data_IF_388228043060
#
_entry.id   IF_388228043060
#
_cell.length_a   1.000
_cell.length_b   1.000
_cell.length_c   1.000
_cell.angle_alpha   90.00
_cell.angle_beta   90.00
_cell.angle_gamma   90.00
#
_symmetry.space_group_name_H-M   'P 1'
#
loop_
_entity.id
_entity.type
_entity.pdbx_description
1 polymer ?
#
# COMPACT_ATOMS: atom_id res chain seq x y z
N UNK A 1 8.89 -1.24 24.52
CA UNK A 1 9.30 -1.81 25.70
C UNK A 1 9.61 -1.57 26.88
N UNK A 2 9.76 -0.18 26.75
CA UNK A 2 10.11 1.12 27.60
C UNK A 2 9.36 0.94 29.07
N UNK A 3 8.05 0.87 28.90
CA UNK A 3 6.80 0.46 29.85
C UNK A 3 7.27 0.09 31.01
N UNK A 4 7.00 0.24 32.18
CA UNK A 4 7.57 0.48 33.87
C UNK A 4 7.07 -1.41 33.78
N UNK A 5 6.46 -1.66 33.63
CA UNK A 5 6.10 -3.51 34.13
C UNK A 5 6.78 -4.26 33.35
N UNK A 6 7.50 -3.62 32.06
CA UNK A 6 7.86 -4.50 31.32
C UNK A 6 9.58 -4.91 30.76
N UNK A 7 9.92 -3.76 31.52
CA UNK A 7 11.43 -3.27 31.67
C UNK A 7 12.29 -3.80 30.59
N UNK A 8 12.17 -3.62 29.58
CA UNK A 8 13.14 -4.32 28.58
C UNK A 8 13.54 -6.11 28.68
N UNK A 9 12.57 -6.68 29.57
CA UNK A 9 12.17 -7.78 29.50
C UNK A 9 12.16 -8.57 28.54
N UNK A 10 13.33 -9.88 28.38
CA UNK A 10 13.43 -10.61 26.96
C UNK A 10 12.85 -11.13 27.54
N UNK A 11 11.88 -11.85 28.18
CA UNK A 11 10.81 -13.04 28.43
C UNK A 11 9.79 -12.67 27.79
N UNK A 12 9.46 -11.51 27.85
CA UNK A 12 8.35 -10.48 26.87
C UNK A 12 8.55 -10.20 26.18
N UNK A 13 9.55 -10.15 25.20
CA UNK A 13 9.73 -9.97 23.94
C UNK A 13 9.63 -11.43 23.30
N UNK A 14 10.45 -12.42 23.81
CA UNK A 14 10.20 -13.85 23.23
C UNK A 14 8.63 -14.24 23.19
N UNK A 15 7.97 -14.33 24.60
CA UNK A 15 6.61 -14.22 24.38
C UNK A 15 5.68 -13.06 23.30
N UNK A 16 6.11 -12.36 23.01
CA UNK A 16 4.96 -11.51 21.77
C UNK A 16 5.99 -12.07 20.80
N UNK A 17 6.90 -12.61 20.50
CA UNK A 17 7.40 -13.24 18.87
C UNK A 17 6.70 -14.68 18.75
N UNK A 18 6.77 -15.39 19.87
CA UNK A 18 6.06 -16.83 19.83
C UNK A 18 4.24 -16.97 19.77
N UNK A 19 3.79 -15.62 19.90
CA UNK A 19 2.67 -15.02 19.53
C UNK A 19 2.32 -14.45 18.49
N UNK A 20 3.04 -13.97 17.87
CA UNK A 20 2.72 -13.08 16.71
C UNK A 20 3.19 -14.55 15.11
N UNK A 21 4.10 -15.00 15.68
CA UNK A 21 4.26 -15.74 14.43
C UNK A 21 3.77 -16.98 13.86
N UNK A 22 2.95 -17.45 14.83
CA UNK A 22 1.47 -18.34 14.15
C UNK A 22 0.60 -17.18 13.39
N UNK A 23 0.14 -16.11 13.67
CA UNK A 23 -0.61 -15.12 12.84
C UNK A 23 0.03 -14.98 11.69
N UNK A 24 1.47 -14.54 11.46
CA UNK A 24 1.83 -13.98 10.41
C UNK A 24 2.27 -15.26 9.31
N UNK A 25 2.53 -16.63 9.73
CA UNK A 25 2.24 -17.73 9.15
C UNK A 25 1.03 -17.81 8.73
N UNK A 26 -0.16 -17.94 9.06
CA UNK A 26 -1.34 -17.89 8.55
C UNK A 26 -1.98 -17.23 7.50
N UNK A 27 -1.31 -15.69 7.37
CA UNK A 27 -1.29 -15.08 6.70
C UNK A 27 -0.92 -15.06 5.47
N UNK A 28 -0.04 -16.24 5.48
CA UNK A 28 1.15 -16.13 4.33
C UNK A 28 2.34 -15.74 4.22
N UNK A 29 3.15 -15.35 5.21
CA UNK A 29 4.15 -14.37 5.31
C UNK A 29 5.12 -15.35 5.67
N UNK A 30 6.27 -15.43 4.63
CA UNK A 30 7.72 -16.05 5.27
C UNK A 30 8.06 -15.77 6.59
N UNK A 31 7.76 -16.18 7.56
CA UNK A 31 8.19 -15.49 8.74
C UNK A 31 9.93 -15.36 9.20
N UNK A 32 10.30 -16.83 8.55
CA UNK A 32 11.84 -16.54 8.12
C UNK A 32 12.63 -15.60 7.13
N UNK A 33 12.11 -15.18 6.62
CA UNK A 33 12.38 -14.18 5.31
C UNK A 33 12.03 -12.83 5.00
N UNK A 34 10.56 -12.74 5.33
CA UNK A 34 10.36 -11.33 5.13
C UNK A 34 9.60 -11.07 6.42
N UNK A 35 9.79 -11.16 7.49
CA UNK A 35 9.80 -10.79 9.03
C UNK A 35 11.29 -10.63 9.77
N UNK A 36 11.27 -8.97 10.80
CA UNK A 36 12.27 -8.84 10.81
C UNK A 36 11.57 -8.10 12.79
N UNK A 37 11.62 -9.03 13.76
CA UNK A 37 10.74 -8.66 15.10
C UNK A 37 11.81 -7.77 15.89
N UNK A 38 11.86 -6.16 16.01
CA UNK A 38 13.01 -5.54 16.74
C UNK A 38 12.39 -4.98 17.91
N UNK A 39 12.87 -4.95 19.14
CA UNK A 39 12.65 -4.38 20.57
C UNK A 39 12.83 -2.62 20.43
N UNK A 40 11.78 -2.17 20.37
CA UNK A 40 11.98 -0.76 20.22
C UNK A 40 11.03 0.06 21.48
N UNK A 41 11.56 1.49 21.56
CA UNK A 41 10.29 2.24 22.28
C UNK A 41 10.21 3.83 21.11
N UNK A 42 9.38 3.86 21.40
CA UNK A 42 8.56 5.08 20.41
C UNK A 42 8.78 6.43 21.45
N UNK A 43 8.59 6.32 22.29
CA UNK A 43 8.65 7.40 23.39
C UNK A 43 9.93 8.35 23.47
N UNK A 44 10.96 7.43 23.83
CA UNK A 44 12.07 7.74 24.47
C UNK A 44 13.41 7.74 23.18
N UNK A 45 12.72 7.08 22.18
CA UNK A 45 13.35 6.78 20.71
C UNK A 45 14.41 5.79 20.46
N UNK A 46 14.53 4.88 21.86
CA UNK A 46 15.37 3.36 21.82
C UNK A 46 15.51 2.73 20.70
N UNK A 47 16.53 2.54 20.34
CA UNK A 47 16.97 1.46 18.92
C UNK A 47 16.43 1.51 17.77
N UNK A 48 15.76 3.04 17.26
CA UNK A 48 15.34 3.78 16.30
C UNK A 48 16.34 3.79 15.08
N UNK A 49 17.19 4.84 15.25
CA UNK A 49 18.54 5.45 14.73
C UNK A 49 19.85 4.94 14.93
N UNK A 50 20.25 4.86 16.43
CA UNK A 50 20.40 4.22 16.98
C UNK A 50 20.54 2.92 17.74
N UNK A 51 21.96 2.14 17.69
CA UNK A 51 21.90 0.18 18.15
C UNK A 51 21.69 0.55 19.35
N UNK A 52 20.54 -0.34 20.31
CA UNK A 52 20.71 -0.25 21.76
C UNK A 52 21.79 -0.16 22.12
N UNK A 53 21.32 0.30 23.24
CA UNK A 53 23.12 0.53 24.57
C UNK A 53 22.56 -0.65 25.28
N UNK A 54 23.45 -1.32 25.46
CA UNK A 54 23.67 -2.69 26.40
C UNK A 54 23.53 -2.44 27.63
N UNK A 55 23.58 -1.23 28.47
CA UNK A 55 23.11 -0.73 29.70
C UNK A 55 21.27 -0.49 29.59
N UNK A 56 21.15 -0.38 28.58
CA UNK A 56 19.33 -0.60 28.30
C UNK A 56 18.79 -2.06 28.88
N UNK A 57 19.11 -2.58 27.52
CA UNK A 57 18.90 -3.85 27.14
C UNK A 57 20.23 -4.39 26.93
N UNK A 58 20.46 -5.87 27.76
CA UNK A 58 22.05 -6.64 27.81
C UNK A 58 22.00 -7.62 26.82
N UNK A 59 20.62 -8.17 26.86
CA UNK A 59 20.49 -9.60 25.64
C UNK A 59 20.36 -8.75 23.81
N UNK A 60 20.03 -7.66 23.55
CA UNK A 60 19.79 -7.44 21.98
C UNK A 60 21.31 -7.31 21.21
N UNK A 61 21.38 -7.54 20.57
CA UNK A 61 22.61 -7.62 19.67
C UNK A 61 22.29 -7.10 18.26
N UNK A 62 20.75 -7.08 17.79
CA UNK A 62 20.63 -6.88 16.44
C UNK A 62 20.66 -5.39 15.79
N UNK A 63 19.93 -5.21 15.03
CA UNK A 63 20.22 -3.63 14.20
C UNK A 63 19.62 -3.21 14.94
N UNK A 64 19.08 -1.97 14.80
CA UNK A 64 18.17 -0.66 14.97
C UNK A 64 17.25 -0.83 13.62
N UNK A 65 16.14 0.01 14.17
CA UNK A 65 15.08 -0.29 12.82
C UNK A 65 15.69 0.45 11.46
N UNK A 66 16.75 1.97 11.54
CA UNK A 66 16.91 2.45 10.41
C UNK A 66 17.80 1.47 9.59
N UNK A 67 18.61 0.77 10.43
CA UNK A 67 19.53 -0.48 9.24
C UNK A 67 18.65 -1.53 9.08
N UNK A 68 17.96 -1.59 9.21
CA UNK A 68 16.62 -2.55 8.79
C UNK A 68 16.13 -1.90 7.69
N UNK A 69 15.50 -0.83 8.32
CA UNK A 69 14.70 -0.24 6.66
C UNK A 69 16.06 0.06 5.09
N UNK A 70 16.87 0.43 5.61
CA UNK A 70 18.24 0.62 4.86
C UNK A 70 18.44 -0.71 3.97
N UNK A 71 18.32 -2.16 4.51
CA UNK A 71 18.64 -3.45 3.82
C UNK A 71 17.34 -3.95 3.43
N UNK A 72 15.59 -3.57 3.31
CA UNK A 72 15.06 -3.82 2.70
C UNK A 72 15.11 -3.44 1.20
N UNK A 73 15.34 -4.77 0.13
CA UNK A 73 15.62 -4.51 -0.94
C UNK A 73 14.08 -3.67 -1.83
N UNK A 74 14.51 -2.97 -2.33
CA UNK A 74 12.93 -2.44 -2.74
C UNK A 74 12.97 -3.23 -4.17
N UNK A 75 11.44 -3.31 -4.42
CA UNK A 75 11.54 -4.12 -6.08
C UNK A 75 11.63 -3.62 -6.97
N UNK A 76 12.15 -3.70 -8.11
CA UNK A 76 12.33 -2.88 -9.41
C UNK A 76 11.38 -3.03 -9.73
N UNK A 77 10.80 -1.19 -10.08
CA UNK A 77 9.34 -1.09 -10.44
C UNK A 77 9.87 -0.49 -12.22
N UNK A 78 9.08 -0.92 -13.45
CA UNK A 78 9.33 -0.34 -14.50
C UNK A 78 9.19 0.85 -14.75
N UNK A 79 9.44 1.83 -14.82
CA UNK A 79 9.36 3.36 -15.19
C UNK A 79 9.09 3.46 -16.74
N UNK A 80 9.85 2.65 -17.69
CA UNK A 80 8.88 2.97 -18.75
C UNK A 80 7.26 1.93 -19.36
N UNK A 81 6.65 1.46 -18.53
CA UNK A 81 5.48 0.48 -18.23
C UNK A 81 4.74 1.51 -18.09
N UNK A 82 3.32 1.15 -19.12
CA UNK A 82 1.87 1.76 -19.14
C UNK A 82 1.72 2.58 -17.59
N UNK A 83 1.98 3.96 -17.78
CA UNK A 83 1.57 4.95 -16.69
C UNK A 83 0.50 4.51 -15.96
N UNK A 84 0.59 3.55 -14.16
CA UNK A 84 -0.53 3.49 -13.57
C UNK A 84 -0.55 4.03 -12.02
N UNK A 85 -1.40 4.71 -11.97
CA UNK A 85 -1.29 5.88 -10.61
C UNK A 85 -2.97 5.64 -9.95
N UNK A 86 -3.00 5.42 -9.04
CA UNK A 86 -4.12 4.81 -8.33
C UNK A 86 -4.42 6.58 -7.40
N UNK A 87 -5.43 6.80 -7.67
CA UNK A 87 -5.91 8.04 -6.88
C UNK A 87 -6.53 7.86 -5.57
N UNK A 88 -5.53 8.35 -4.42
CA UNK A 88 -5.88 7.93 -2.55
C UNK A 88 -6.67 9.20 -2.30
N UNK A 89 -6.84 10.30 -3.24
CA UNK A 89 -7.53 11.43 -2.99
C UNK A 89 -7.46 12.68 -4.33
N UNK A 90 -8.29 13.41 -3.68
CA UNK A 90 -8.31 14.74 -4.67
C UNK A 90 -9.01 15.92 -4.32
N UNK A 91 -8.70 16.80 -4.74
CA UNK A 91 -8.97 18.61 -3.85
C UNK A 91 -8.91 19.46 -5.67
N UNK A 92 -9.34 20.92 -4.95
CA UNK A 92 -9.31 22.13 -6.18
C UNK A 92 -8.36 23.10 -5.82
N UNK A 93 -7.27 22.88 -6.36
CA UNK A 93 -6.27 24.45 -6.02
C UNK A 93 -6.14 24.76 -7.82
N UNK A 94 -6.92 25.74 -8.02
CA UNK A 94 -6.98 26.66 -9.37
C UNK A 94 -6.76 25.47 -10.50
N UNK A 95 -7.61 24.26 -10.08
CA UNK A 95 -7.63 23.14 -11.25
C UNK A 95 -7.92 22.20 -10.21
N UNK A 96 -8.22 21.18 -10.69
CA UNK A 96 -8.51 19.35 -10.25
C UNK A 96 -6.65 19.11 -9.80
N UNK A 97 -6.55 18.59 -8.42
CA UNK A 97 -4.98 17.83 -8.27
C UNK A 97 -5.59 16.65 -7.74
N UNK A 98 -4.97 15.87 -8.14
CA UNK A 98 -4.96 14.36 -8.23
C UNK A 98 -4.02 13.85 -7.16
N UNK A 99 -4.02 13.36 -5.79
CA UNK A 99 -3.42 12.51 -5.54
C UNK A 99 -2.93 11.31 -5.08
N UNK A 100 -2.30 10.53 -5.77
CA UNK A 100 -1.86 9.09 -5.48
C UNK A 100 -0.31 8.49 -5.90
N UNK A 101 0.15 7.43 -5.96
CA UNK A 101 1.50 6.46 -5.69
C UNK A 101 1.44 6.25 -7.92
N UNK A 102 2.19 6.53 -7.89
CA UNK A 102 2.76 5.93 -8.96
C UNK A 102 3.17 4.57 -9.04
N UNK A 103 2.35 3.02 -9.58
CA UNK A 103 3.19 2.14 -9.52
C UNK A 103 3.68 1.43 -10.80
N UNK A 104 3.17 1.77 -11.55
CA UNK A 104 4.06 1.81 -13.07
C UNK A 104 4.11 3.32 -13.89
N UNK A 105 5.50 3.36 -15.15
CA UNK A 105 5.77 4.23 -16.12
C UNK A 105 5.79 5.11 -15.29
N UNK A 106 5.78 6.41 -16.03
CA UNK A 106 6.75 7.90 -15.67
C UNK A 106 5.40 8.87 -16.36
N UNK A 107 5.25 9.35 -15.06
CA UNK A 107 4.09 10.85 -15.37
C UNK A 107 5.09 12.19 -15.66
N UNK A 108 5.12 12.71 -16.59
CA UNK A 108 5.63 13.91 -17.05
C UNK A 108 4.51 15.18 -17.34
N UNK A 109 4.81 16.58 -16.95
CA UNK A 109 4.27 17.67 -16.99
C UNK A 109 3.94 17.92 -18.78
N UNK A 110 2.84 18.33 -19.32
CA UNK A 110 2.62 18.06 -20.19
C UNK A 110 1.96 16.68 -20.93
N UNK A 111 2.11 15.70 -20.08
CA UNK A 111 1.25 14.56 -20.81
C UNK A 111 0.19 14.66 -20.75
N UNK A 112 -0.43 13.71 -21.80
CA UNK A 112 -2.22 13.44 -22.12
C UNK A 112 -2.56 12.15 -21.30
N UNK A 113 -3.20 11.83 -20.20
CA UNK A 113 -3.71 10.65 -19.56
C UNK A 113 -5.38 10.18 -19.81
N UNK A 114 -5.64 9.43 -19.51
CA UNK A 114 -6.88 9.28 -18.77
C UNK A 114 -6.89 8.76 -17.38
N UNK A 115 -8.06 9.71 -17.05
CA UNK A 115 -8.82 9.21 -15.73
C UNK A 115 -9.79 7.99 -16.08
N UNK A 116 -9.52 6.48 -15.47
CA UNK A 116 -10.53 5.36 -15.52
C UNK A 116 -11.15 5.05 -13.92
N UNK A 117 -12.09 4.66 -14.07
CA UNK A 117 -12.90 4.20 -15.14
C UNK A 117 -13.77 5.15 -16.10
N UNK A 118 -13.71 6.22 -15.77
CA UNK A 118 -14.74 7.29 -17.21
C UNK A 118 -14.42 7.76 -18.41
N UNK A 119 -12.90 7.24 -18.44
CA UNK A 119 -12.05 7.79 -19.61
C UNK A 119 -12.27 8.82 -19.73
N UNK A 120 -12.04 9.60 -18.98
CA UNK A 120 -11.68 11.31 -19.08
C UNK A 120 -10.87 12.00 -19.72
N UNK A 121 -10.25 12.19 -20.93
CA UNK A 121 -8.89 12.54 -21.20
C UNK A 121 -8.29 14.13 -20.31
N UNK A 122 -7.72 13.46 -19.77
CA UNK A 122 -6.77 14.98 -19.12
C UNK A 122 -5.39 15.35 -19.77
N UNK A 123 -4.74 16.26 -19.28
CA UNK A 123 -3.69 17.18 -19.55
C UNK A 123 -2.89 17.23 -17.89
N UNK A 124 -1.99 16.86 -17.84
CA UNK A 124 -0.92 16.86 -16.82
C UNK A 124 -0.28 18.26 -17.23
N UNK A 125 -0.72 19.48 -15.54
CA UNK A 125 -0.61 20.71 -16.07
C UNK A 125 0.48 21.12 -15.02
N UNK A 126 0.65 20.08 -14.02
CA UNK A 126 1.57 20.20 -12.95
C UNK A 126 2.20 18.54 -12.41
N UNK A 127 3.36 19.17 -11.66
CA UNK A 127 3.80 17.93 -10.21
C UNK A 127 4.27 17.89 -9.47
N UNK A 128 3.62 17.86 -8.36
CA UNK A 128 4.50 18.05 -6.71
C UNK A 128 4.84 16.55 -6.23
N UNK A 129 6.38 16.44 -5.85
CA UNK A 129 6.50 15.60 -4.69
C UNK A 129 6.80 16.38 -3.77
N UNK A 130 6.00 15.77 -2.58
CA UNK A 130 5.80 16.77 -1.37
C UNK A 130 5.67 18.04 -2.18
N UNK A 131 6.42 18.88 -1.06
CA UNK A 131 6.04 20.81 -1.33
C UNK A 131 6.83 20.98 -2.40
N UNK A 132 7.53 20.25 -3.28
CA UNK A 132 8.70 20.43 -4.21
C UNK A 132 7.95 20.64 -5.88
N UNK A 133 8.12 21.19 -6.51
CA UNK A 133 7.43 21.56 -8.22
C UNK A 133 8.79 20.63 -9.20
N UNK A 134 8.32 19.16 -9.36
CA UNK A 134 8.90 18.78 -10.74
C UNK A 134 8.38 18.53 -12.01
N UNK A 135 9.38 18.43 -12.74
CA UNK A 135 8.79 18.13 -14.14
C UNK A 135 8.44 16.60 -14.80
N UNK A 136 8.63 15.61 -13.70
CA UNK A 136 8.53 14.20 -14.01
C UNK A 136 8.68 13.10 -12.67
N UNK A 137 8.05 12.80 -12.55
CA UNK A 137 7.87 11.66 -11.48
C UNK A 137 7.78 10.10 -11.94
N UNK A 138 8.15 8.91 -11.13
CA UNK A 138 8.64 7.66 -11.58
C UNK A 138 7.98 6.89 -10.78
N UNK A 139 7.56 5.68 -11.09
CA UNK A 139 7.56 4.98 -10.34
C UNK A 139 7.98 4.74 -8.77
N UNK A 140 7.16 4.40 -7.95
CA UNK A 140 7.07 4.23 -6.28
C UNK A 140 6.72 5.95 -5.68
N UNK A 141 6.68 7.06 -6.06
CA UNK A 141 6.55 8.09 -5.87
C UNK A 141 5.12 8.80 -5.52
N UNK A 142 5.00 8.70 -4.55
CA UNK A 142 3.81 10.16 -3.59
C UNK A 142 3.59 11.38 -4.57
N UNK A 143 2.62 11.61 -5.36
CA UNK A 143 2.71 12.90 -6.68
C UNK A 143 1.70 13.17 -6.40
N UNK A 144 1.62 14.75 -6.47
CA UNK A 144 0.33 15.54 -6.39
C UNK A 144 0.51 15.66 -7.85
N UNK A 145 -0.90 15.84 -8.78
CA UNK A 145 -1.14 15.89 -10.09
C UNK A 145 -1.93 16.75 -10.42
N UNK A 146 -1.35 17.93 -11.36
CA UNK A 146 -2.58 18.67 -11.41
C UNK A 146 -3.00 18.86 -12.61
N UNK A 147 -4.18 18.39 -12.98
CA UNK A 147 -4.96 18.04 -13.97
C UNK A 147 -5.90 19.21 -14.50
N UNK A 148 -5.59 19.15 -15.90
CA UNK A 148 -6.72 20.00 -17.04
C UNK A 148 -7.69 18.61 -17.63
N UNK A 149 -8.94 19.72 -18.19
CA UNK A 149 -9.83 18.74 -18.64
C UNK A 149 -10.70 18.44 -17.99
N UNK A 150 -10.60 18.03 -16.93
CA UNK A 150 -11.55 17.51 -15.81
C UNK A 150 -12.13 18.68 -14.59
N UNK A 151 -13.33 18.27 -13.97
CA UNK A 151 -13.28 18.93 -12.89
C UNK A 151 -12.96 18.12 -11.45
N UNK A 152 -12.98 18.41 -10.25
CA UNK A 152 -12.53 18.02 -9.41
C UNK A 152 -13.99 16.77 -8.74
N UNK A 153 -15.34 17.24 -9.26
CA UNK A 153 -16.58 16.42 -9.19
C UNK A 153 -16.23 14.77 -9.81
N UNK A 154 -15.62 14.94 -11.21
CA UNK A 154 -15.94 13.62 -11.95
C UNK A 154 -14.44 12.63 -11.66
N UNK A 155 -13.60 13.28 -10.37
CA UNK A 155 -12.71 12.04 -10.33
C UNK A 155 -13.25 11.48 -8.70
N UNK A 156 -12.93 10.25 -8.51
CA UNK A 156 -12.70 9.75 -7.26
C UNK A 156 -11.56 9.30 -6.83
N UNK A 157 -11.56 8.93 -5.15
CA UNK A 157 -11.00 7.97 -4.76
C UNK A 157 -11.12 6.83 -4.96
N UNK A 158 -9.63 6.15 -5.70
CA UNK A 158 -9.78 4.54 -6.09
C UNK A 158 -9.84 4.58 -7.74
N UNK A 159 -10.11 5.81 -8.60
CA UNK A 159 -9.95 6.37 -9.42
C UNK A 159 -8.86 5.81 -9.94
N UNK A 160 -8.25 5.74 -11.21
CA UNK A 160 -6.86 5.71 -11.86
C UNK A 160 -6.34 6.13 -13.07
N UNK A 161 -5.28 7.20 -12.64
CA UNK A 161 -4.55 8.12 -14.11
C UNK A 161 -3.77 6.55 -14.72
N UNK A 162 -4.30 6.74 -16.04
CA UNK A 162 -4.04 6.03 -16.82
C UNK A 162 -3.12 6.04 -18.39
N UNK A 163 -2.28 5.36 -18.85
CA UNK A 163 -1.57 6.09 -19.77
C UNK A 163 -2.84 5.40 -20.94
N UNK A 164 -2.84 6.71 -21.91
CA UNK A 164 -3.80 6.40 -23.03
C UNK A 164 -3.94 5.24 -24.22
N UNK A 165 -2.44 5.10 -24.14
CA UNK A 165 -1.78 4.13 -25.38
C UNK A 165 -2.58 2.27 -24.63
N UNK A 166 -2.65 2.33 -23.71
CA UNK A 166 -2.71 1.31 -22.63
C UNK A 166 -3.32 1.51 -21.43
N UNK A 167 -4.71 1.38 -21.50
CA UNK A 167 -5.66 2.46 -20.39
C UNK A 167 -5.94 0.85 -19.39
N UNK A 168 -6.14 1.04 -18.47
CA UNK A 168 -6.45 0.18 -17.82
C UNK A 168 -7.95 -0.37 -17.50
N UNK A 169 -8.14 -2.01 -17.51
CA UNK A 169 -9.28 -2.23 -18.23
C UNK A 169 -10.74 -1.58 -16.72
N UNK A 170 -11.43 -1.56 -16.34
CA UNK A 170 -12.69 -0.96 -15.49
C UNK A 170 -13.52 -2.43 -15.93
N UNK A 171 -14.03 -3.68 -15.13
CA UNK A 171 -14.86 -4.45 -15.47
C UNK A 171 -15.91 -4.51 -14.08
N UNK A 172 -17.19 -4.60 -14.46
CA UNK A 172 -17.74 -5.41 -13.07
C UNK A 172 -17.53 -6.68 -12.51
N UNK A 173 -16.90 -7.67 -13.36
CA UNK A 173 -17.02 -9.05 -12.92
C UNK A 173 -15.37 -9.14 -13.28
N UNK A 174 -15.07 -10.28 -12.63
CA UNK A 174 -13.78 -10.87 -12.96
C UNK A 174 -14.05 -12.17 -12.28
N UNK A 175 -12.62 -13.19 -12.58
CA UNK A 175 -12.80 -14.76 -11.83
C UNK A 175 -11.16 -14.26 -10.89
N UNK A 176 -11.70 -14.41 -10.02
CA UNK A 176 -10.29 -14.50 -8.92
C UNK A 176 -9.74 -16.39 -8.15
N UNK A 177 -8.86 -16.45 -7.48
CA UNK A 177 -8.82 -17.44 -6.77
C UNK A 177 -9.06 -16.90 -5.14
N UNK A 178 -9.22 -16.68 -4.05
CA UNK A 178 -9.71 -16.67 -3.12
C UNK A 178 -9.28 -17.93 -2.34
N UNK A 179 -8.33 -16.77 -1.12
CA UNK A 179 -7.84 -18.12 0.16
C UNK A 179 -8.40 -17.17 1.06
N UNK A 180 -9.92 -18.69 1.86
CA UNK A 180 -10.54 -17.78 2.97
C UNK A 180 -9.56 -17.85 4.18
N UNK A 181 -9.47 -17.54 5.08
CA UNK A 181 -8.67 -16.65 6.49
C UNK A 181 -9.48 -17.32 7.33
N UNK A 182 -10.64 -16.45 7.56
CA UNK A 182 -11.72 -17.09 8.78
C UNK A 182 -12.81 -16.00 8.36
N UNK A 183 -14.09 -16.81 8.50
CA UNK A 183 -15.48 -16.46 8.21
C UNK A 183 -15.94 -16.06 9.86
N UNK A 184 -16.92 -15.01 9.56
CA UNK A 184 -17.83 -14.81 10.55
C UNK A 184 -18.51 -16.32 11.64
N UNK A 185 -18.81 -16.00 13.04
CA UNK A 185 -19.22 -17.55 13.00
C UNK A 185 -20.73 -17.23 12.74
N UNK A 186 -21.14 -18.40 12.19
CA UNK A 186 -22.29 -18.80 11.42
C UNK A 186 -22.45 -18.06 9.84
N UNK A 187 -21.54 -17.83 9.33
CA UNK A 187 -21.37 -17.35 8.04
C UNK A 187 -21.01 -18.64 6.88
N UNK A 188 -21.89 -18.60 6.15
CA UNK A 188 -21.60 -19.58 4.77
C UNK A 188 -21.44 -19.00 4.05
N UNK A 189 -20.52 -19.48 2.90
CA UNK A 189 -19.50 -18.67 1.86
C UNK A 189 -20.30 -19.52 0.50
N UNK A 190 -21.17 -18.90 0.20
CA UNK A 190 -21.91 -19.59 -0.99
C UNK A 190 -21.91 -18.47 -2.30
N UNK A 191 -22.34 -18.79 -3.75
CA UNK A 191 -23.00 -18.21 -4.02
C UNK A 191 -23.82 -17.21 -3.84
N UNK A 192 -24.04 -16.19 -3.91
CA UNK A 192 -24.83 -14.97 -3.86
C UNK A 192 -24.16 -14.30 -2.52
N UNK A 193 -23.12 -14.59 -1.75
CA UNK A 193 -22.61 -13.78 -0.83
C UNK A 193 -22.51 -12.71 -1.29
N UNK A 194 -22.49 -11.65 -0.05
CA UNK A 194 -22.30 -10.32 -0.41
C UNK A 194 -21.07 -9.74 0.76
N UNK A 195 -19.82 -9.19 0.06
CA UNK A 195 -18.89 -8.77 0.27
C UNK A 195 -18.39 -7.29 0.19
N UNK A 196 -17.44 -6.72 1.19
CA UNK A 196 -16.70 -5.21 0.55
C UNK A 196 -15.29 -5.61 -0.23
N UNK A 197 -15.39 -5.42 -1.25
CA UNK A 197 -13.55 -5.57 -2.02
C UNK A 197 -13.13 -4.74 -1.64
N UNK A 198 -11.92 -4.97 -1.48
CA UNK A 198 -10.83 -3.84 -1.16
C UNK A 198 -9.67 -3.57 -2.22
N UNK A 199 -9.85 -3.15 -3.27
CA UNK A 199 -8.58 -2.81 -4.21
C UNK A 199 -7.93 -1.78 -4.09
N UNK A 200 -6.78 -1.35 -3.72
CA UNK A 200 -5.89 -0.16 -3.94
C UNK A 200 -6.64 0.92 -2.71
N UNK A 201 -6.98 1.68 -3.35
CA UNK A 201 -8.00 3.00 -2.71
C UNK A 201 -9.21 3.04 -2.93
N UNK A 202 -9.19 1.93 -4.07
CA UNK A 202 -11.42 1.23 -4.06
C UNK A 202 -11.69 0.51 -2.86
N UNK A 203 -12.83 0.98 -2.43
CA UNK A 203 -13.64 0.28 -1.45
C UNK A 203 -15.16 -0.24 -1.99
N UNK A 204 -15.32 -1.00 -2.68
CA UNK A 204 -16.66 -1.09 -3.38
C UNK A 204 -17.33 -2.51 -2.67
N UNK A 205 -18.77 -1.85 -2.47
CA UNK A 205 -19.40 -3.50 -2.46
C UNK A 205 -19.56 -4.85 -3.28
N UNK A 206 -19.28 -5.63 -3.36
CA UNK A 206 -19.42 -6.75 -4.01
C UNK A 206 -20.28 -8.15 -3.75
N UNK A 207 -20.25 -9.08 -4.79
CA UNK A 207 -21.15 -10.19 -4.62
C UNK A 207 -20.47 -11.10 -5.29
N UNK A 208 -20.23 -12.36 -4.80
CA UNK A 208 -19.88 -14.11 -5.39
C UNK A 208 -21.22 -14.08 -6.21
N UNK A 209 -20.90 -14.18 -7.58
CA UNK A 209 -21.95 -14.74 -8.65
C UNK A 209 -21.54 -15.99 -8.23
N UNK A 210 -20.53 -16.68 -8.28
CA UNK A 210 -20.55 -18.53 -8.62
C UNK A 210 -19.26 -18.62 -7.92
N UNK A 211 -19.06 -20.15 -7.47
CA UNK A 211 -17.66 -20.83 -7.14
C UNK A 211 -17.83 -21.56 -8.01
N UNK A 212 -16.02 -21.86 -8.70
CA UNK A 212 -16.04 -22.20 -10.02
C UNK A 212 -15.08 -23.59 -9.80
N UNK A 213 -14.65 -23.74 -9.03
CA UNK A 213 -13.82 -24.86 -8.59
C UNK A 213 -13.22 -24.54 -6.62
N UNK A 214 -12.70 -25.68 -6.23
CA UNK A 214 -11.77 -25.62 -4.64
C UNK A 214 -10.63 -25.98 -5.38
N UNK A 215 -9.68 -24.87 -4.50
CA UNK A 215 -7.79 -25.36 -5.15
C UNK A 215 -7.57 -25.99 -3.55
N UNK A 216 -7.72 -27.25 -3.91
CA UNK A 216 -6.96 -28.12 -2.55
C UNK A 216 -5.54 -27.89 -2.32
#
# INVERSE_FOLDING_TARGET
>A
MDEPTVKWSKERYDEIEAKMVPFLKSSGYNVKKDVQFLPISGLVGTNMKTRMDKSICSWWDGPCLFEVLDRIVVPLRDPKGSVRMPIIDKYKDMGTVAMGKIESGTIREGDSLLVMPNKSHVKVIGLNLDESKVRRAGPAENVRVKLSGVEEEDVMAGFVLSSVANPVGAVSEFIAQLQILELLDNAIFTAGYKAVLHIHSVVEECEIVELIEEIG
#
